data_IF_520304527594
#
_entry.id   IF_520304527594
#
_cell.length_a   1.000
_cell.length_b   1.000
_cell.length_c   1.000
_cell.angle_alpha   90.00
_cell.angle_beta   90.00
_cell.angle_gamma   90.00
#
_symmetry.space_group_name_H-M   'P 1'
#
loop_
_entity.id
_entity.type
_entity.pdbx_description
1 polymer ?
#
# COMPACT_ATOMS: atom_id res chain seq x y z
N UNK A 1 32.83 5.39 8.80
CA UNK A 1 33.14 4.01 7.27
C UNK A 1 32.17 4.01 7.06
N UNK A 2 31.62 4.64 5.19
CA UNK A 2 30.05 5.01 4.65
C UNK A 2 30.59 3.65 4.18
N UNK A 3 29.51 2.62 4.40
CA UNK A 3 29.14 1.47 3.30
C UNK A 3 28.82 2.36 1.97
N UNK A 4 29.62 1.76 1.36
CA UNK A 4 29.07 1.87 -0.37
C UNK A 4 27.88 1.09 -0.76
N UNK A 5 26.82 2.00 -0.37
CA UNK A 5 25.61 1.28 -0.07
C UNK A 5 25.13 1.15 -2.07
N UNK A 6 25.29 -0.07 -2.54
CA UNK A 6 25.16 -0.84 -3.82
C UNK A 6 23.45 0.05 -3.85
N UNK A 7 23.47 0.95 -4.91
CA UNK A 7 22.23 1.34 -5.62
C UNK A 7 21.68 0.03 -6.79
N UNK A 8 20.45 0.06 -6.96
CA UNK A 8 20.20 -0.83 -7.87
C UNK A 8 18.84 0.43 -8.51
N UNK A 9 18.84 -0.36 -9.98
CA UNK A 9 17.32 0.86 -10.39
C UNK A 9 16.19 -0.46 -10.39
N UNK A 10 15.13 -0.32 -10.24
CA UNK A 10 14.41 -1.14 -10.51
C UNK A 10 12.38 -0.15 -10.59
N UNK A 11 11.68 -1.05 -10.25
CA UNK A 11 10.17 -0.04 -10.96
C UNK A 11 9.09 -0.25 -9.47
N UNK A 12 8.85 1.06 -9.45
CA UNK A 12 7.85 1.32 -8.06
C UNK A 12 6.12 0.35 -8.44
N UNK A 13 6.18 -0.56 -7.42
CA UNK A 13 5.23 -1.90 -7.28
C UNK A 13 3.60 -0.56 -7.65
N UNK A 14 3.27 -0.05 -7.07
CA UNK A 14 2.13 0.88 -7.10
C UNK A 14 2.26 2.49 -8.27
N UNK A 15 3.06 2.46 -8.28
CA UNK A 15 2.76 3.70 -9.71
C UNK A 15 3.99 3.36 -11.22
N UNK A 16 3.95 2.07 -10.77
CA UNK A 16 5.12 2.01 -11.85
C UNK A 16 6.20 2.42 -12.53
N UNK A 17 6.97 3.71 -11.92
CA UNK A 17 7.93 4.37 -12.47
C UNK A 17 8.86 3.29 -11.84
N UNK A 18 10.29 3.79 -12.78
CA UNK A 18 11.44 3.53 -12.47
C UNK A 18 12.23 4.52 -11.06
N UNK A 19 12.85 3.67 -10.28
CA UNK A 19 13.57 4.35 -9.22
C UNK A 19 14.94 3.86 -9.25
N UNK A 20 15.49 4.75 -8.43
CA UNK A 20 16.99 3.84 -7.52
C UNK A 20 16.74 3.83 -6.22
N UNK A 21 17.25 2.97 -5.48
CA UNK A 21 16.74 2.11 -4.27
C UNK A 21 17.99 1.33 -3.97
N UNK A 22 18.55 1.60 -2.30
CA UNK A 22 19.48 0.99 -1.67
C UNK A 22 18.36 -0.61 -1.38
N UNK A 23 18.80 -1.83 -1.95
CA UNK A 23 17.67 -3.08 -1.43
C UNK A 23 17.36 -3.32 -0.11
N UNK A 24 18.50 -3.02 0.93
CA UNK A 24 18.52 -3.32 2.02
C UNK A 24 17.66 -2.28 3.33
N UNK A 25 17.52 -0.88 3.03
CA UNK A 25 16.51 -0.18 3.38
C UNK A 25 15.07 0.45 2.28
N UNK A 26 15.08 0.19 1.09
CA UNK A 26 13.55 0.32 0.58
C UNK A 26 12.33 -0.27 0.78
N UNK A 27 11.30 0.47 1.05
CA UNK A 27 10.31 -0.16 1.32
C UNK A 27 9.04 -0.90 0.67
N UNK A 28 9.21 -2.79 0.87
CA UNK A 28 8.39 -3.58 -0.05
C UNK A 28 7.29 -4.06 0.76
N UNK A 29 6.49 -4.56 -0.46
CA UNK A 29 5.46 -4.94 -0.68
C UNK A 29 5.38 -6.86 -0.70
N UNK A 30 4.79 -7.16 -0.09
CA UNK A 30 5.01 -8.82 -0.34
C UNK A 30 3.71 -9.15 -1.38
N UNK A 31 3.95 -9.78 -2.62
CA UNK A 31 2.67 -9.88 -3.65
C UNK A 31 3.03 -11.17 -3.86
N UNK A 32 2.16 -11.80 -4.33
CA UNK A 32 1.58 -13.18 -5.33
C UNK A 32 1.76 -12.51 -6.60
N UNK A 33 2.61 -13.11 -7.46
CA UNK A 33 2.75 -12.50 -8.92
C UNK A 33 1.49 -13.47 -9.66
N UNK A 34 1.01 -14.51 -9.41
CA UNK A 34 -0.38 -14.76 -10.01
C UNK A 34 -1.55 -13.74 -9.86
N UNK A 35 -1.36 -13.15 -8.67
CA UNK A 35 -3.06 -12.16 -8.11
C UNK A 35 -2.63 -11.12 -8.61
N UNK A 36 -1.32 -10.10 -8.65
CA UNK A 36 -1.03 -8.84 -7.99
C UNK A 36 -1.41 -8.70 -7.09
N UNK A 37 -1.45 -8.78 -5.87
CA UNK A 37 -1.83 -8.88 -4.66
C UNK A 37 -1.26 -9.49 -3.91
N UNK A 38 -1.21 -8.45 -2.29
CA UNK A 38 -0.85 -9.34 -0.80
C UNK A 38 -1.42 -10.57 -0.80
N UNK A 39 -0.76 -11.82 -0.70
CA UNK A 39 -1.22 -13.17 -0.56
C UNK A 39 -2.67 -12.95 0.18
N UNK A 40 -2.68 -12.44 1.68
CA UNK A 40 -4.18 -12.01 2.39
C UNK A 40 -5.07 -11.48 1.75
N UNK A 41 -5.12 -10.61 0.42
CA UNK A 41 -5.58 -9.57 0.20
C UNK A 41 -7.05 -10.48 -0.67
N UNK A 42 -8.11 -10.16 -0.84
CA UNK A 42 -8.78 -10.79 -1.90
C UNK A 42 -8.84 -9.55 -3.39
N UNK A 43 -9.79 -9.92 -4.42
CA UNK A 43 -9.46 -8.81 -5.63
C UNK A 43 -10.16 -7.99 -5.30
N UNK A 44 -11.61 -8.22 -4.27
CA UNK A 44 -12.70 -7.32 -3.45
C UNK A 44 -11.74 -6.42 -2.32
N UNK A 45 -10.57 -6.38 -2.16
CA UNK A 45 -10.25 -5.72 -0.93
C UNK A 45 -10.47 -6.00 -0.25
N UNK A 46 -11.12 -7.19 0.60
CA UNK A 46 -11.12 -7.87 1.36
C UNK A 46 -9.74 -8.65 1.90
N UNK A 47 -9.76 -9.03 3.34
CA UNK A 47 -8.81 -9.70 4.03
C UNK A 47 -9.05 -11.16 3.90
N UNK A 48 -8.24 -12.15 4.07
CA UNK A 48 -8.23 -13.73 3.43
C UNK A 48 -6.67 -14.17 4.56
N UNK A 49 -7.06 -15.47 4.71
CA UNK A 49 -5.67 -16.54 5.38
C UNK A 49 -5.12 -16.28 3.99
N UNK A 50 -3.93 -16.48 3.91
CA UNK A 50 -3.44 -16.13 3.01
C UNK A 50 -2.94 -18.50 2.80
N UNK A 51 -2.85 -18.74 1.69
CA UNK A 51 -2.87 -20.06 1.01
C UNK A 51 -1.39 -20.08 1.55
N UNK A 52 -0.71 -21.12 1.88
CA UNK A 52 0.85 -21.70 1.98
C UNK A 52 1.31 -21.76 0.47
N UNK A 53 0.79 -22.08 -0.51
CA UNK A 53 0.75 -21.90 -2.04
C UNK A 53 1.37 -20.86 -2.49
N UNK A 54 0.12 -19.46 -2.00
CA UNK A 54 0.57 -18.25 -2.47
C UNK A 54 1.63 -17.70 -1.67
N UNK A 55 1.79 -17.63 -0.48
CA UNK A 55 2.75 -17.28 0.38
C UNK A 55 4.11 -17.78 -0.17
N UNK A 56 4.38 -19.01 -0.58
CA UNK A 56 5.70 -19.27 -0.77
C UNK A 56 6.10 -18.92 -2.72
N UNK A 57 5.07 -18.71 -3.12
CA UNK A 57 5.31 -17.72 -4.51
C UNK A 57 5.50 -16.49 -4.49
N UNK A 58 5.17 -15.75 -3.47
CA UNK A 58 5.16 -14.06 -2.74
C UNK A 58 6.45 -13.82 -3.00
N UNK A 59 6.48 -12.35 -3.68
CA UNK A 59 7.88 -12.08 -3.68
C UNK A 59 7.54 -10.64 -2.94
N UNK A 60 9.06 -9.86 -2.51
CA UNK A 60 8.99 -8.81 -2.28
C UNK A 60 9.05 -7.39 -3.42
N UNK A 61 8.22 -6.68 -3.65
CA UNK A 61 8.41 -5.47 -4.89
C UNK A 61 8.71 -4.14 -3.71
N UNK A 62 9.82 -3.40 -4.64
CA UNK A 62 9.97 -2.19 -3.56
C UNK A 62 8.91 -1.10 -4.24
N UNK A 63 8.37 -0.40 -3.21
CA UNK A 63 7.39 0.98 -3.24
C UNK A 63 8.57 2.48 -3.44
N UNK A 64 8.39 2.89 -4.41
CA UNK A 64 8.81 4.53 -4.34
C UNK A 64 8.62 5.16 -2.90
N UNK A 65 9.61 6.50 -2.76
CA UNK A 65 9.52 7.37 -1.07
C UNK A 65 7.99 8.12 -1.35
N UNK A 66 7.53 8.61 -2.84
CA UNK A 66 6.29 9.12 -3.06
C UNK A 66 5.31 8.42 -2.81
N UNK A 67 5.29 7.22 -2.80
CA UNK A 67 4.13 6.05 -2.72
C UNK A 67 3.52 5.98 -1.03
N UNK A 68 5.27 5.78 -0.88
CA UNK A 68 4.80 5.79 0.61
C UNK A 68 4.24 6.47 0.93
N UNK A 69 4.87 7.91 1.19
CA UNK A 69 4.47 9.10 1.94
C UNK A 69 2.71 9.53 1.39
N UNK A 70 2.59 9.09 0.05
CA UNK A 70 1.19 9.11 0.09
C UNK A 70 0.36 8.32 0.62
N UNK A 71 0.49 7.21 0.71
CA UNK A 71 0.00 6.22 1.80
C UNK A 71 0.23 6.40 3.35
N UNK A 72 0.75 7.32 3.64
CA UNK A 72 0.99 7.83 5.13
C UNK A 72 -0.08 8.72 5.08
N UNK A 73 -0.06 9.62 4.02
CA UNK A 73 -0.93 10.85 4.17
C UNK A 73 -2.62 10.60 4.52
N UNK A 74 -2.74 9.38 3.48
CA UNK A 74 -4.01 9.07 3.53
C UNK A 74 -4.25 8.15 5.00
N UNK A 75 -3.41 7.12 5.23
CA UNK A 75 -3.48 6.57 6.80
C UNK A 75 -3.57 7.98 7.71
N UNK A 76 -2.99 8.82 7.69
CA UNK A 76 -3.20 9.75 8.74
C UNK A 76 -4.54 10.70 8.64
N UNK A 77 -4.92 10.58 7.17
CA UNK A 77 -6.42 11.50 7.38
C UNK A 77 -7.57 10.31 7.85
N UNK A 78 -7.16 9.12 7.47
CA UNK A 78 -8.40 8.71 7.56
C UNK A 78 -8.51 7.92 9.52
N UNK A 79 -7.03 7.77 10.01
CA UNK A 79 -6.97 7.89 11.34
C UNK A 79 -7.62 9.40 12.29
N UNK A 80 -7.77 10.49 11.46
CA UNK A 80 -8.29 11.23 11.90
C UNK A 80 -9.44 11.08 12.20
N UNK A 81 -10.10 11.43 13.40
CA UNK A 81 -11.96 11.31 13.56
C UNK A 81 -12.38 12.39 13.06
N UNK A 82 -12.07 12.65 11.71
CA UNK A 82 -12.88 13.92 11.18
C UNK A 82 -13.81 12.98 10.11
N UNK A 83 -14.66 12.02 9.96
CA UNK A 83 -16.00 12.43 8.81
C UNK A 83 -17.00 12.00 10.24
N UNK A 84 -17.67 12.87 11.26
CA UNK A 84 -18.55 13.34 11.62
C UNK A 84 -19.72 13.92 10.12
N UNK A 85 -19.77 12.60 9.13
CA UNK A 85 -21.03 13.10 8.73
C UNK A 85 -22.02 13.76 9.58
N UNK A 86 -22.42 15.15 9.19
CA UNK A 86 -23.32 15.54 10.02
C UNK A 86 -24.80 15.00 9.48
N UNK A 87 -25.77 14.37 9.93
CA UNK A 87 -26.80 13.73 10.12
C UNK A 87 -27.56 15.01 8.69
N UNK A 88 -27.48 14.75 7.67
CA UNK A 88 -28.51 14.56 6.88
C UNK A 88 -29.98 13.86 7.16
N UNK A 89 -30.33 14.05 8.30
CA UNK A 89 -32.08 13.96 8.26
C UNK A 89 -32.50 14.91 7.83
N UNK A 90 -33.67 14.66 7.09
CA UNK A 90 -34.38 15.88 6.42
C UNK A 90 -35.25 16.60 7.79
N UNK A 91 -35.28 17.81 7.66
CA UNK A 91 -36.35 18.43 8.21
C UNK A 91 -37.31 18.36 7.08
N UNK A 92 -39.07 17.71 7.17
CA UNK A 92 -39.84 17.90 6.55
C UNK A 92 -40.81 18.88 7.35
N UNK A 93 -40.40 20.48 7.32
CA UNK A 93 -41.84 20.92 8.18
C UNK A 93 -41.34 22.71 7.53
N UNK A 94 -41.45 22.68 6.43
CA UNK A 94 -42.05 24.05 5.72
C UNK A 94 -43.71 23.85 4.88
N UNK A 95 -44.78 23.96 5.63
CA UNK A 95 -45.77 24.18 5.38
C UNK A 95 -46.79 24.80 6.60
#
# INVERSE_FOLDING_TARGET
>A
MADEQITTIGRCYVCKRTFGFIPASVTTITIDPETALPPGMTVLGGLREPTPEATARSVEEPICPDCVNRAKQFQESADSPALQFETWRSDPDQR
#
